data_IF_113448091621
#
_entry.id   IF_113448091621
#
_cell.length_a   1.000
_cell.length_b   1.000
_cell.length_c   1.000
_cell.angle_alpha   90.00
_cell.angle_beta   90.00
_cell.angle_gamma   90.00
#
_symmetry.space_group_name_H-M   'P 1'
#
loop_
_entity.id
_entity.type
_entity.pdbx_description
1 polymer ?
#
# COMPACT_ATOMS: atom_id res chain seq x y z
N UNK A 1 -3.34 -15.14 1.64
CA UNK A 1 -3.06 -14.43 0.74
C UNK A 1 -3.37 -12.63 1.19
N UNK A 2 -2.15 -11.86 0.94
CA UNK A 2 -1.92 -10.79 1.23
C UNK A 2 -2.32 -9.44 -0.30
N UNK A 3 -3.28 -8.62 0.17
CA UNK A 3 -3.49 -7.67 -0.60
C UNK A 3 -3.01 -6.68 0.12
N UNK A 4 -2.03 -5.82 -1.00
CA UNK A 4 -1.50 -4.47 -0.39
C UNK A 4 -2.27 -3.30 -1.51
N UNK A 5 -2.49 -2.36 -1.51
CA UNK A 5 -2.85 -1.42 -2.39
C UNK A 5 -2.40 -0.06 -1.98
N UNK A 6 -1.34 0.41 -2.69
CA UNK A 6 -0.62 1.39 -3.09
C UNK A 6 -1.07 3.15 -3.47
N UNK A 7 -1.62 3.82 -2.21
CA UNK A 7 -2.32 5.28 -3.37
C UNK A 7 -0.73 6.23 -3.70
N UNK A 8 -0.46 6.54 -4.09
CA UNK A 8 0.74 6.98 -4.94
C UNK A 8 -0.35 8.91 -5.71
N UNK A 9 1.26 9.65 -5.99
CA UNK A 9 0.93 10.78 -6.67
C UNK A 9 2.43 10.92 -7.66
N UNK A 10 2.30 11.17 -8.94
CA UNK A 10 3.43 11.48 -9.36
C UNK A 10 4.26 12.88 -8.77
N UNK A 11 4.15 13.69 -8.22
CA UNK A 11 4.94 14.84 -7.37
C UNK A 11 5.15 14.42 -5.53
N UNK A 12 4.71 13.19 -5.16
CA UNK A 12 4.21 12.67 -3.89
C UNK A 12 5.81 12.42 -3.62
N UNK A 13 6.82 13.29 -2.45
CA UNK A 13 7.68 12.93 -2.72
C UNK A 13 7.98 11.48 -1.75
N UNK A 14 7.08 10.93 -0.97
CA UNK A 14 7.58 9.80 -0.80
C UNK A 14 7.20 8.36 -1.17
N UNK A 15 6.73 8.98 -2.11
CA UNK A 15 5.85 7.68 -2.78
C UNK A 15 6.67 6.54 -3.76
N UNK A 16 8.01 7.17 -4.32
CA UNK A 16 8.64 5.92 -4.87
C UNK A 16 9.59 5.25 -3.44
N UNK A 17 9.58 5.89 -2.46
CA UNK A 17 9.87 5.41 -1.79
C UNK A 17 9.35 3.70 -1.10
N UNK A 18 8.03 4.16 -0.87
CA UNK A 18 6.89 3.50 -0.25
C UNK A 18 6.80 2.52 -1.60
N UNK A 19 6.95 2.68 -2.26
CA UNK A 19 6.89 1.56 -3.92
C UNK A 19 8.08 0.67 -3.78
N UNK A 20 8.92 1.38 -3.14
CA UNK A 20 10.16 0.28 -3.38
C UNK A 20 10.05 -0.82 -2.59
N UNK A 21 9.52 -0.35 -1.09
CA UNK A 21 9.47 -0.88 0.09
C UNK A 21 8.64 -1.98 -0.09
N UNK A 22 7.55 -1.61 -0.77
CA UNK A 22 6.23 -2.90 -0.91
C UNK A 22 6.66 -3.74 -2.37
N UNK A 23 7.18 -3.38 -3.24
CA UNK A 23 8.00 -4.13 -4.38
C UNK A 23 9.25 -5.15 -3.76
N UNK A 24 9.85 -4.26 -3.10
CA UNK A 24 10.71 -5.50 -1.98
C UNK A 24 9.88 -6.56 -1.10
N UNK A 25 8.84 -6.16 -0.70
CA UNK A 25 8.54 -6.70 0.61
C UNK A 25 7.65 -8.05 -0.54
N UNK A 26 7.21 -8.05 -1.80
CA UNK A 26 6.31 -8.54 -3.03
C UNK A 26 7.63 -9.75 -3.63
N UNK A 27 8.59 -8.95 -3.82
CA UNK A 27 9.15 -10.09 -3.92
C UNK A 27 10.14 -11.36 -3.12
N UNK A 28 9.64 -10.76 -1.16
CA UNK A 28 10.58 -12.08 -0.43
C UNK A 28 9.26 -12.91 -0.47
N UNK A 29 7.71 -12.51 -0.71
CA UNK A 29 6.46 -13.25 -0.46
C UNK A 29 5.61 -13.24 -1.07
N UNK A 30 5.67 -14.41 -2.15
CA UNK A 30 5.03 -14.59 -3.58
C UNK A 30 3.59 -14.43 -3.30
N UNK A 31 3.25 -15.05 -2.40
CA UNK A 31 1.61 -14.72 -1.89
C UNK A 31 1.13 -13.47 -1.60
N UNK A 32 2.06 -12.20 -1.79
CA UNK A 32 1.40 -10.50 -1.37
C UNK A 32 1.06 -10.23 -3.10
N UNK A 33 -0.11 -9.82 -3.23
CA UNK A 33 -0.77 -8.81 -4.45
C UNK A 33 -0.38 -7.42 -3.93
N UNK A 34 0.22 -6.94 -5.40
CA UNK A 34 0.21 -5.65 -4.97
C UNK A 34 -0.64 -4.81 -6.43
N UNK A 35 -1.08 -3.76 -5.80
CA UNK A 35 -2.10 -2.50 -7.05
C UNK A 35 -1.40 -1.61 -6.33
N UNK A 36 -0.96 -0.53 -7.42
CA UNK A 36 -0.58 0.77 -7.09
C UNK A 36 -1.30 2.10 -8.32
N UNK A 37 -1.84 2.73 -7.27
CA UNK A 37 -3.32 3.12 -7.61
C UNK A 37 -2.77 4.53 -7.59
N UNK A 38 -2.83 5.83 -8.98
CA UNK A 38 -2.04 7.00 -8.96
C UNK A 38 -3.08 7.73 -8.87
N UNK A 39 -3.30 8.79 -8.30
CA UNK A 39 -4.33 9.87 -8.02
C UNK A 39 -3.87 11.02 -9.27
N UNK A 40 -3.20 10.43 -9.85
CA UNK A 40 -2.69 11.45 -11.28
C UNK A 40 -4.16 10.88 -12.40
N UNK A 41 -4.99 9.99 -12.06
CA UNK A 41 -5.66 9.30 -13.24
C UNK A 41 -6.86 9.50 -12.30
N UNK A 42 -8.14 9.74 -13.28
CA UNK A 42 -9.83 9.94 -12.92
C UNK A 42 -9.56 8.25 -12.21
N UNK A 43 -9.47 7.14 -12.81
CA UNK A 43 -10.06 6.00 -11.91
C UNK A 43 -9.05 5.96 -10.38
N UNK A 44 -7.94 6.30 -10.46
CA UNK A 44 -7.13 6.59 -8.89
C UNK A 44 -7.85 7.29 -8.42
N UNK A 45 -8.33 8.33 -8.52
CA UNK A 45 -8.97 9.74 -7.68
C UNK A 45 -10.30 8.88 -7.29
N UNK A 46 -10.80 8.14 -7.75
CA UNK A 46 -12.53 7.62 -7.62
C UNK A 46 -12.18 6.64 -6.80
N UNK A 47 -11.09 5.78 -6.96
CA UNK A 47 -10.78 4.75 -5.89
C UNK A 47 -10.26 5.23 -4.37
N UNK A 48 -9.35 6.12 -4.58
CA UNK A 48 -9.11 6.80 -3.56
C UNK A 48 -10.13 7.41 -2.61
N UNK A 49 -10.96 8.33 -3.12
CA UNK A 49 -12.04 9.04 -2.63
C UNK A 49 -12.96 7.66 -1.52
N UNK A 50 -13.24 6.22 -2.40
CA UNK A 50 -14.21 5.05 -2.29
C UNK A 50 -13.65 4.71 -0.65
N UNK A 51 -12.38 4.62 -0.83
CA UNK A 51 -11.53 4.58 0.50
C UNK A 51 -11.20 5.29 1.43
N UNK A 52 -12.05 6.32 0.93
CA UNK A 52 -11.10 7.88 1.94
C UNK A 52 -9.76 7.90 2.25
N UNK A 53 -9.32 7.67 1.19
CA UNK A 53 -7.35 8.30 1.24
C UNK A 53 -7.67 9.79 0.71
N UNK A 54 -6.86 10.62 1.64
CA UNK A 54 -6.68 11.88 1.59
C UNK A 54 -5.33 12.23 1.44
N UNK A 55 -4.53 11.37 1.85
CA UNK A 55 -2.89 11.68 1.71
C UNK A 55 -2.23 10.99 1.39
N UNK A 56 -0.99 11.12 0.60
CA UNK A 56 -0.33 9.48 -0.20
C UNK A 56 1.03 10.09 0.35
N UNK A 57 1.88 9.23 0.70
CA UNK A 57 1.56 7.66 0.25
C UNK A 57 0.67 6.93 1.23
N UNK A 58 -0.79 6.37 0.95
CA UNK A 58 -1.28 5.48 1.86
C UNK A 58 -1.04 4.08 1.18
N UNK A 59 -0.92 2.67 2.07
CA UNK A 59 -1.22 1.93 2.28
C UNK A 59 -2.37 1.14 2.56
N UNK A 60 -3.21 0.37 2.06
CA UNK A 60 -4.21 -0.59 2.62
C UNK A 60 -3.52 -1.61 2.44
N UNK A 61 -3.57 -2.37 3.64
CA UNK A 61 -3.06 -3.93 3.68
C UNK A 61 -4.19 -4.67 4.86
N UNK A 62 -4.85 -5.43 3.38
CA UNK A 62 -6.20 -6.13 3.63
C UNK A 62 -7.12 -5.20 4.31
N UNK A 63 -7.30 -4.07 3.89
CA UNK A 63 -8.25 -2.88 4.42
C UNK A 63 -7.71 -2.27 5.53
N UNK A 64 -6.56 -2.58 6.08
CA UNK A 64 -5.97 -1.56 7.40
C UNK A 64 -5.10 -0.64 6.65
N UNK A 65 -5.25 0.95 7.27
CA UNK A 65 -4.16 2.05 6.42
C UNK A 65 -2.92 1.97 7.63
N UNK A 66 -2.09 2.40 6.52
CA UNK A 66 -0.80 2.33 7.04
C UNK A 66 -0.90 4.02 6.11
N UNK A 67 -0.81 5.33 6.57
CA UNK A 67 -0.05 6.52 5.86
C UNK A 67 1.27 6.90 5.91
N UNK A 68 1.56 7.65 5.67
CA UNK A 68 2.88 7.87 5.16
C UNK A 68 3.93 6.32 4.58
N UNK A 69 5.69 6.75 4.55
CA UNK A 69 6.14 6.20 4.20
C UNK A 69 6.80 4.99 5.64
N UNK A 70 6.10 3.53 5.33
CA UNK A 70 6.66 2.71 6.28
C UNK A 70 8.15 2.72 6.62
N UNK A 71 8.42 1.68 7.40
CA UNK A 71 9.96 0.95 7.53
C UNK A 71 9.17 -0.24 7.24
N UNK A 72 10.43 -0.87 6.31
CA UNK A 72 10.13 -2.22 6.10
C UNK A 72 9.86 -3.28 7.25
N UNK A 73 10.04 -3.03 8.93
CA UNK A 73 9.92 -3.58 9.70
C UNK A 73 8.14 -3.33 9.52
N UNK A 74 7.34 -2.35 9.87
CA UNK A 74 6.37 -2.12 10.16
C UNK A 74 5.28 -2.31 9.16
N UNK A 75 6.10 -2.48 7.86
CA UNK A 75 4.88 -3.02 6.80
C UNK A 75 5.17 -4.74 6.73
N UNK A 76 6.41 -5.16 7.39
CA UNK A 76 6.46 -7.07 7.84
C UNK A 76 5.20 -7.36 8.88
N UNK A 77 5.46 -6.59 9.69
CA UNK A 77 4.42 -6.59 10.91
C UNK A 77 3.26 -6.66 10.41
N UNK A 78 2.47 -5.96 9.62
CA UNK A 78 1.18 -5.33 9.18
C UNK A 78 0.70 -6.79 8.67
N UNK A 79 1.68 -7.13 7.08
CA UNK A 79 1.54 -7.93 6.40
C UNK A 79 1.45 -9.51 7.26
N UNK A 80 1.76 -9.83 8.31
CA UNK A 80 1.66 -10.70 9.08
C UNK A 80 0.92 -10.79 9.63
N UNK A 81 0.47 -9.48 10.55
CA UNK A 81 -1.21 -9.72 11.26
C UNK A 81 -2.56 -9.83 10.52
N UNK A 82 -2.32 -9.64 9.31
CA UNK A 82 -3.24 -9.78 8.73
C UNK A 82 -3.26 -10.84 8.33
N UNK A 83 -2.38 -11.57 7.87
CA UNK A 83 -2.09 -13.65 7.63
C UNK A 83 -2.98 -14.00 8.51
N UNK A 84 -2.44 -13.85 9.66
CA UNK A 84 -2.84 -14.41 11.04
C UNK A 84 -4.37 -14.15 11.31
N UNK A 85 -4.99 -12.76 11.31
CA UNK A 85 -6.45 -12.85 11.84
C UNK A 85 -7.43 -13.06 10.02
N UNK A 86 -7.00 -12.75 8.84
CA UNK A 86 -7.76 -12.82 7.38
C UNK A 86 -7.34 -14.34 7.46
N UNK A 87 -6.57 -15.20 8.09
CA UNK A 87 -6.90 -16.93 7.56
C UNK A 87 -8.56 -17.30 7.59
#
# INVERSE_FOLDING_TARGET
>A
MTRIRLFTHPICSGCAEALALVQRLAAEEPEIQVEVISLASAAGRAAAQEAGIVVVPTLLIDGERLTGVPTLEELRARVQHTARTGG
#
